data_IF_512517348206
#
_entry.id   IF_512517348206
#
_cell.length_a   1.000
_cell.length_b   1.000
_cell.length_c   1.000
_cell.angle_alpha   90.00
_cell.angle_beta   90.00
_cell.angle_gamma   90.00
#
_symmetry.space_group_name_H-M   'P 1'
#
loop_
_entity.id
_entity.type
_entity.pdbx_description
1 polymer ?
#
# COMPACT_ATOMS: atom_id res chain seq x y z
N UNK A 1 -25.04 -2.66 26.07
CA UNK A 1 -23.55 -2.42 25.77
C UNK A 1 -23.49 -3.10 23.93
N UNK A 2 -24.04 -4.15 23.99
CA UNK A 2 -24.18 -4.40 22.04
C UNK A 2 -24.59 -3.46 21.25
N UNK A 3 -26.05 -3.01 21.88
CA UNK A 3 -26.35 -2.54 20.57
C UNK A 3 -25.45 -0.93 20.34
N UNK A 4 -24.70 -0.55 21.52
CA UNK A 4 -23.78 0.82 21.10
C UNK A 4 -22.66 0.17 20.53
N UNK A 5 -22.34 -0.58 20.77
CA UNK A 5 -20.31 -1.35 20.33
C UNK A 5 -21.23 -1.47 18.24
N UNK A 6 -22.26 -1.90 18.06
CA UNK A 6 -22.32 -2.37 17.16
C UNK A 6 -22.79 -0.94 16.40
N UNK A 7 -23.06 -0.02 16.81
CA UNK A 7 -23.17 1.38 16.01
C UNK A 7 -22.41 2.14 16.14
N UNK A 8 -21.28 1.93 16.88
CA UNK A 8 -19.58 2.76 16.74
C UNK A 8 -19.16 1.96 15.73
N UNK A 9 -19.33 0.64 15.51
CA UNK A 9 -19.01 0.00 14.35
C UNK A 9 -19.03 -0.21 13.45
N UNK A 10 -20.54 0.57 13.01
CA UNK A 10 -20.87 0.96 11.83
C UNK A 10 -20.35 2.18 11.20
N UNK A 11 -20.29 2.68 12.72
CA UNK A 11 -20.16 4.31 11.84
C UNK A 11 -18.27 4.28 11.72
N UNK A 12 -17.30 3.27 12.51
CA UNK A 12 -15.74 2.88 11.97
C UNK A 12 -16.14 2.75 10.35
N UNK A 13 -16.99 1.22 9.89
CA UNK A 13 -16.99 1.56 8.52
C UNK A 13 -17.58 2.76 7.45
N UNK A 14 -18.40 3.15 8.08
CA UNK A 14 -19.05 4.59 7.39
C UNK A 14 -17.97 5.18 7.54
N UNK A 15 -17.35 5.94 8.31
CA UNK A 15 -16.24 7.05 8.31
C UNK A 15 -14.60 6.26 7.35
N UNK A 16 -14.86 4.84 7.61
CA UNK A 16 -13.43 4.61 6.93
C UNK A 16 -14.12 4.65 5.20
N UNK A 17 -15.08 4.48 4.49
CA UNK A 17 -15.86 4.61 2.88
C UNK A 17 -15.64 5.76 2.67
N UNK A 18 -16.16 6.86 3.77
CA UNK A 18 -16.04 8.28 3.68
C UNK A 18 -14.65 9.08 3.07
N UNK A 19 -13.31 8.76 3.95
CA UNK A 19 -12.42 8.57 3.68
C UNK A 19 -11.77 8.18 2.12
N UNK A 20 -12.22 6.81 1.88
CA UNK A 20 -12.15 6.03 0.35
C UNK A 20 -13.00 6.97 -0.20
N UNK A 21 -13.78 7.70 -0.28
CA UNK A 21 -14.56 8.17 -0.89
C UNK A 21 -13.89 9.51 -1.09
N UNK A 22 -13.42 10.01 -0.50
CA UNK A 22 -12.91 11.44 -0.40
C UNK A 22 -11.17 11.26 -1.13
N UNK A 23 -10.59 10.25 -1.09
CA UNK A 23 -9.55 10.85 -1.13
C UNK A 23 -9.17 9.34 -2.87
N UNK A 24 -10.25 8.55 -2.26
CA UNK A 24 -9.82 7.36 -3.73
C UNK A 24 -10.51 7.59 -4.72
N UNK A 25 -10.89 9.16 -5.14
CA UNK A 25 -11.83 9.69 -6.18
C UNK A 25 -10.94 10.34 -7.70
N UNK A 26 -9.29 10.24 -6.91
CA UNK A 26 -8.69 10.56 -8.23
C UNK A 26 -7.93 9.15 -8.80
N UNK A 27 -7.79 8.32 -8.84
CA UNK A 27 -7.48 7.12 -9.62
C UNK A 27 -8.59 6.37 -10.41
N UNK A 28 -10.14 7.06 -10.81
CA UNK A 28 -9.98 7.14 -12.52
C UNK A 28 -9.53 7.90 -13.64
N UNK A 29 -8.51 6.92 -13.54
CA UNK A 29 -7.75 6.98 -15.01
C UNK A 29 -7.84 6.03 -16.15
N UNK A 30 -8.85 7.23 -16.50
CA UNK A 30 -9.63 7.05 -17.60
C UNK A 30 -9.09 7.16 -19.13
N UNK A 31 -8.27 5.95 -19.55
CA UNK A 31 -7.89 5.22 -20.47
C UNK A 31 -9.15 4.80 -21.52
N UNK A 32 -9.59 6.03 -21.83
CA UNK A 32 -10.24 6.07 -23.59
C UNK A 32 -11.03 7.15 -23.82
N UNK A 33 -10.65 8.40 -24.24
CA UNK A 33 -11.70 8.85 -25.63
C UNK A 33 -12.49 9.99 -25.10
N UNK A 34 -12.35 11.46 -25.77
CA UNK A 34 -13.16 12.62 -26.04
C UNK A 34 -13.30 13.13 -24.83
N UNK A 35 -11.88 14.09 -24.72
CA UNK A 35 -12.57 15.75 -24.21
C UNK A 35 -13.06 16.26 -25.37
N UNK A 36 -14.61 16.81 -24.79
CA UNK A 36 -14.94 17.95 -25.88
C UNK A 36 -15.44 18.70 -24.63
N UNK A 37 -15.86 20.01 -24.82
CA UNK A 37 -15.63 21.67 -23.97
C UNK A 37 -17.10 21.31 -24.13
N UNK A 38 -17.80 22.39 -23.54
CA UNK A 38 -18.48 23.45 -23.33
C UNK A 38 -19.27 24.11 -22.82
N UNK A 39 -19.85 25.25 -21.97
CA UNK A 39 -19.98 26.47 -21.91
C UNK A 39 -19.70 27.44 -20.53
N UNK A 40 -19.30 28.15 -20.72
CA UNK A 40 -19.55 29.55 -20.89
C UNK A 40 -21.10 29.86 -20.28
N UNK A 41 -21.39 30.79 -19.47
CA UNK A 41 -21.88 31.36 -19.09
C UNK A 41 -21.84 32.53 -18.14
N UNK A 42 -21.24 33.72 -18.91
CA UNK A 42 -21.45 35.34 -17.97
C UNK A 42 -22.10 36.14 -19.86
N UNK A 43 -23.10 36.94 -19.89
CA UNK A 43 -22.91 38.56 -19.66
C UNK A 43 -23.84 38.79 -18.53
N UNK A 44 -23.57 40.20 -17.65
CA UNK A 44 -23.63 41.21 -18.36
C UNK A 44 -22.93 42.86 -17.45
N UNK A 45 -22.16 43.83 -17.88
CA UNK A 45 -22.42 44.82 -17.73
C UNK A 45 -22.88 45.49 -16.13
N UNK A 46 -21.87 46.86 -15.84
CA UNK A 46 -21.61 47.88 -16.26
C UNK A 46 -21.10 48.62 -15.49
N UNK A 47 -19.86 49.88 -16.12
CA UNK A 47 -19.73 50.89 -15.86
C UNK A 47 -18.84 51.16 -14.20
N UNK A 48 -18.19 52.15 -14.47
CA UNK A 48 -17.79 53.18 -15.16
C UNK A 48 -16.16 53.80 -14.40
N UNK A 49 -15.23 54.21 -15.04
CA UNK A 49 -14.50 55.85 -14.45
C UNK A 49 -12.55 55.63 -14.33
N UNK A 50 -12.20 55.79 -15.79
CA UNK A 50 -10.85 56.73 -15.59
C UNK A 50 -9.80 56.88 -14.88
N UNK A 51 -8.63 56.82 -15.17
CA UNK A 51 -7.79 57.94 -15.80
C UNK A 51 -6.19 57.72 -15.65
N UNK A 52 -5.81 57.58 -16.92
CA UNK A 52 -4.16 58.11 -17.28
C UNK A 52 -2.88 57.82 -16.97
N UNK A 53 -1.63 57.76 -17.84
CA UNK A 53 -1.22 56.23 -17.93
C UNK A 53 0.35 56.83 -17.30
N UNK A 54 1.31 55.67 -17.20
CA UNK A 54 2.49 55.30 -16.77
C UNK A 54 3.28 54.51 -18.28
N UNK A 55 4.69 54.85 -18.69
CA UNK A 55 4.95 53.84 -19.84
C UNK A 55 6.23 53.01 -19.32
N UNK A 56 6.15 51.91 -19.36
CA UNK A 56 7.40 51.30 -19.00
C UNK A 56 7.42 49.97 -19.86
N UNK A 57 8.71 49.76 -20.54
CA UNK A 57 9.01 48.99 -21.52
C UNK A 57 8.15 47.21 -21.35
N UNK A 58 7.46 46.77 -22.94
CA UNK A 58 7.34 45.44 -23.37
C UNK A 58 8.65 44.72 -23.19
N UNK A 59 8.53 43.60 -22.84
CA UNK A 59 9.58 42.35 -22.99
C UNK A 59 9.64 41.77 -24.61
N UNK A 60 10.98 41.65 -24.86
CA UNK A 60 11.81 41.45 -26.12
C UNK A 60 10.97 40.11 -26.56
N UNK A 61 10.56 39.84 -28.21
CA UNK A 61 9.91 38.98 -28.49
C UNK A 61 10.48 37.57 -28.44
N UNK A 62 9.83 36.59 -28.07
CA UNK A 62 10.35 35.48 -27.86
C UNK A 62 10.27 34.26 -29.66
N UNK A 63 11.53 34.57 -29.46
CA UNK A 63 12.65 33.37 -30.50
C UNK A 63 11.73 32.10 -31.01
N UNK A 64 11.22 31.48 -30.13
CA UNK A 64 10.12 30.48 -29.80
C UNK A 64 8.82 30.00 -31.32
N UNK A 65 9.42 29.82 -32.46
CA UNK A 65 8.32 29.48 -33.21
C UNK A 65 7.66 27.93 -32.69
N UNK A 66 6.33 27.98 -31.92
CA UNK A 66 5.63 27.06 -31.69
C UNK A 66 5.66 26.52 -33.35
N UNK A 67 5.96 25.62 -33.78
CA UNK A 67 5.86 24.50 -34.56
C UNK A 67 4.60 24.20 -34.07
N UNK A 68 3.72 24.35 -34.89
CA UNK A 68 1.75 23.78 -34.44
C UNK A 68 1.99 22.73 -35.90
N UNK A 69 1.29 21.77 -35.61
CA UNK A 69 1.49 20.70 -36.88
C UNK A 69 0.16 21.56 -37.36
N UNK A 70 0.28 21.47 -38.98
CA UNK A 70 -0.38 21.46 -39.87
C UNK A 70 -2.02 21.20 -39.25
N UNK A 71 -2.92 21.97 -39.14
CA UNK A 71 -4.47 22.10 -39.08
C UNK A 71 -4.96 21.70 -40.54
N UNK A 72 -5.10 20.07 -40.02
CA UNK A 72 -5.81 19.13 -41.23
C UNK A 72 -6.95 19.31 -41.66
N UNK A 73 -7.23 19.46 -42.79
CA UNK A 73 -8.31 20.29 -43.64
C UNK A 73 -9.47 19.73 -43.20
N UNK A 74 -10.63 19.86 -42.85
CA UNK A 74 -11.96 19.60 -42.51
C UNK A 74 -12.44 18.06 -43.27
N UNK A 75 -12.06 17.92 -44.38
CA UNK A 75 -12.10 16.88 -45.07
C UNK A 75 -11.09 15.26 -44.68
N UNK A 76 -9.71 16.13 -44.55
CA UNK A 76 -8.82 15.01 -43.84
C UNK A 76 -9.64 14.03 -42.62
N UNK A 77 -9.73 15.28 -41.61
CA UNK A 77 -9.96 15.03 -40.57
C UNK A 77 -11.41 13.69 -40.28
N UNK A 78 -12.38 14.12 -41.40
CA UNK A 78 -13.92 13.29 -41.27
C UNK A 78 -13.13 11.67 -42.25
N UNK A 79 -11.98 11.69 -43.23
CA UNK A 79 -11.90 10.46 -43.60
C UNK A 79 -11.06 9.31 -42.90
N UNK A 80 -10.32 10.42 -41.55
CA UNK A 80 -9.78 9.48 -41.10
C UNK A 80 -10.52 8.93 -39.66
N UNK A 81 -11.53 9.92 -39.36
CA UNK A 81 -13.02 9.78 -38.93
C UNK A 81 -13.66 8.64 -39.40
N UNK A 82 -13.12 8.22 -40.36
CA UNK A 82 -14.46 7.64 -41.09
C UNK A 82 -13.34 5.80 -41.23
N UNK A 83 -12.33 5.79 -41.21
CA UNK A 83 -11.49 5.04 -41.38
C UNK A 83 -11.32 4.36 -40.22
N UNK A 84 -11.05 5.37 -39.10
CA UNK A 84 -10.98 4.82 -37.58
C UNK A 84 -12.69 4.14 -36.60
N UNK A 85 -13.51 4.47 -37.81
CA UNK A 85 -14.92 4.10 -37.15
C UNK A 85 -15.00 2.52 -38.20
N UNK A 86 -14.44 2.30 -39.43
CA UNK A 86 -14.43 1.11 -39.90
C UNK A 86 -13.47 0.19 -39.06
N UNK A 87 -12.44 0.63 -38.50
CA UNK A 87 -11.67 -0.15 -37.77
C UNK A 87 -11.57 -0.41 -36.69
N UNK A 88 -12.77 -0.11 -36.00
CA UNK A 88 -13.33 0.01 -34.52
C UNK A 88 -14.64 -1.42 -34.73
N UNK A 89 -15.47 -1.28 -36.22
CA UNK A 89 -15.93 -2.23 -36.31
C UNK A 89 -15.81 -3.59 -36.78
N UNK A 90 -14.61 -3.51 -37.52
CA UNK A 90 -13.76 -4.79 -37.61
C UNK A 90 -13.39 -5.41 -35.84
N UNK A 91 -12.59 -4.58 -35.08
CA UNK A 91 -12.39 -4.94 -33.87
C UNK A 91 -13.72 -5.57 -33.21
N UNK A 92 -14.49 -5.33 -33.30
CA UNK A 92 -15.93 -5.62 -32.63
C UNK A 92 -16.33 -6.66 -32.92
N UNK A 93 -16.29 -6.91 -34.53
CA UNK A 93 -16.56 -8.42 -35.07
C UNK A 93 -15.52 -9.31 -34.89
N UNK A 94 -14.31 -8.93 -34.91
CA UNK A 94 -13.30 -9.95 -34.03
C UNK A 94 -13.61 -10.71 -32.82
N UNK A 95 -13.94 -9.68 -31.63
CA UNK A 95 -14.32 -9.99 -30.64
C UNK A 95 -15.27 -10.52 -29.92
N UNK A 96 -16.25 -10.46 -30.96
CA UNK A 96 -17.74 -11.28 -31.28
C UNK A 96 -17.57 -12.92 -31.53
N UNK A 97 -16.82 -12.71 -32.15
CA UNK A 97 -16.14 -14.28 -33.38
C UNK A 97 -15.46 -14.86 -31.54
N UNK A 98 -14.30 -14.16 -31.11
CA UNK A 98 -13.45 -14.92 -29.61
C UNK A 98 -14.62 -15.49 -29.08
N UNK A 99 -15.55 -14.54 -28.66
CA UNK A 99 -16.38 -14.97 -27.46
C UNK A 99 -17.42 -15.91 -28.00
N UNK A 100 -17.54 -16.15 -28.86
CA UNK A 100 -18.60 -17.56 -29.77
C UNK A 100 -17.74 -18.77 -29.82
N UNK A 101 -16.35 -18.46 -30.17
CA UNK A 101 -15.63 -19.39 -30.02
C UNK A 101 -15.34 -19.79 -28.50
N UNK A 102 -15.16 -19.21 -27.57
CA UNK A 102 -14.81 -19.53 -26.19
C UNK A 102 -16.57 -20.66 -25.77
N UNK A 103 -17.63 -20.53 -26.14
CA UNK A 103 -19.03 -20.33 -25.77
C UNK A 103 -18.82 -21.95 -26.20
N UNK A 104 -18.01 -22.39 -27.41
CA UNK A 104 -18.39 -23.93 -28.05
C UNK A 104 -17.09 -24.39 -27.70
N UNK A 105 -16.08 -23.98 -26.85
CA UNK A 105 -14.98 -24.88 -26.44
C UNK A 105 -15.96 -25.14 -24.73
N UNK A 106 -16.52 -24.63 -24.40
CA UNK A 106 -17.04 -24.95 -22.35
C UNK A 106 -18.00 -26.64 -23.00
N UNK A 107 -18.86 -26.73 -24.17
CA UNK A 107 -19.40 -27.51 -24.48
C UNK A 107 -18.96 -28.94 -24.85
N UNK A 108 -17.91 -29.02 -25.10
CA UNK A 108 -17.22 -30.20 -25.48
C UNK A 108 -16.06 -31.18 -24.39
N UNK A 109 -16.15 -30.56 -22.97
CA UNK A 109 -15.32 -31.37 -22.36
C UNK A 109 -15.83 -32.09 -21.07
N UNK A 110 -17.30 -32.66 -21.19
CA UNK A 110 -17.48 -33.74 -20.26
C UNK A 110 -17.50 -34.77 -21.00
N UNK A 111 -16.35 -35.44 -21.46
CA UNK A 111 -16.82 -37.16 -21.40
C UNK A 111 -15.13 -38.24 -21.34
N UNK A 112 -15.01 -38.85 -20.60
CA UNK A 112 -14.15 -40.21 -20.16
C UNK A 112 -13.00 -39.76 -19.98
N UNK A 113 -11.69 -40.21 -19.11
CA UNK A 113 -11.75 -41.67 -18.97
C UNK A 113 -11.20 -41.59 -17.40
N UNK A 114 -11.34 -42.26 -16.33
CA UNK A 114 -10.16 -42.96 -15.08
C UNK A 114 -10.05 -44.66 -15.81
N UNK A 115 -8.69 -44.65 -15.89
CA UNK A 115 -8.67 -46.32 -15.63
C UNK A 115 -7.06 -45.98 -15.32
N UNK A 116 -6.52 -47.44 -14.81
CA UNK A 116 -5.22 -47.45 -13.93
C UNK A 116 -4.17 -48.13 -14.53
N UNK A 117 -3.27 -47.90 -13.47
CA UNK A 117 -2.20 -49.59 -13.21
C UNK A 117 -0.59 -49.59 -14.49
N UNK A 118 0.16 -49.36 -13.58
CA UNK A 118 1.44 -50.35 -13.30
C UNK A 118 2.80 -49.83 -12.59
N UNK A 119 2.86 -50.62 -11.65
CA UNK A 119 3.93 -51.33 -10.81
C UNK A 119 5.19 -51.70 -11.43
N UNK A 120 6.60 -50.94 -10.82
CA UNK A 120 7.76 -51.84 -10.90
C UNK A 120 8.61 -51.69 -9.61
N UNK A 121 9.10 -52.74 -9.30
CA UNK A 121 9.40 -53.02 -8.16
C UNK A 121 11.31 -52.31 -8.04
N UNK A 122 12.37 -52.39 -6.78
CA UNK A 122 12.89 -52.73 -6.68
C UNK A 122 13.46 -51.88 -5.15
N UNK A 123 13.34 -53.27 -4.06
CA UNK A 123 14.37 -53.32 -3.12
C UNK A 123 15.98 -53.41 -2.63
N UNK A 124 16.68 -53.09 -2.14
CA UNK A 124 17.43 -53.37 -1.03
C UNK A 124 18.00 -54.63 -1.33
N UNK A 125 19.60 -54.89 -0.95
CA UNK A 125 20.37 -55.20 0.04
C UNK A 125 21.68 -55.78 -0.28
N UNK A 126 22.31 -55.39 0.85
CA UNK A 126 24.14 -55.97 1.20
C UNK A 126 25.19 -55.17 0.90
N UNK A 127 26.22 -54.91 1.19
CA UNK A 127 26.50 -55.36 2.30
C UNK A 127 27.89 -54.41 3.40
N UNK A 128 27.71 -54.74 4.70
CA UNK A 128 29.41 -54.46 5.46
C UNK A 128 30.39 -55.32 4.97
N UNK A 129 31.24 -54.10 5.73
CA UNK A 129 32.88 -54.63 6.29
C UNK A 129 33.33 -53.41 7.30
N UNK A 130 34.11 -53.39 8.26
CA UNK A 130 34.89 -53.02 9.22
C UNK A 130 35.95 -52.27 9.12
N UNK A 131 36.47 -51.46 9.94
CA UNK A 131 37.86 -51.61 10.70
C UNK A 131 37.91 -50.23 11.16
N UNK A 132 37.77 -49.90 12.85
CA UNK A 132 38.93 -49.76 13.92
C UNK A 132 39.85 -49.08 13.41
N UNK A 133 40.60 -48.28 14.56
CA UNK A 133 40.72 -48.33 15.32
C UNK A 133 40.79 -46.74 16.83
N UNK A 134 40.53 -46.47 18.30
CA UNK A 134 41.38 -46.00 19.24
C UNK A 134 41.24 -44.36 19.41
N UNK A 135 41.23 -43.90 20.38
CA UNK A 135 41.68 -42.93 21.24
C UNK A 135 40.81 -42.03 22.23
N UNK A 136 39.90 -42.57 23.32
CA UNK A 136 40.73 -42.14 24.50
C UNK A 136 40.28 -40.72 25.00
N UNK A 137 39.12 -41.05 26.20
CA UNK A 137 39.33 -40.72 27.46
C UNK A 137 40.21 -39.36 28.30
N UNK A 138 39.30 -38.78 29.03
CA UNK A 138 38.20 -39.08 30.63
C UNK A 138 37.73 -37.91 30.70
N UNK A 139 36.77 -37.58 31.77
CA UNK A 139 36.14 -38.69 32.85
C UNK A 139 36.39 -37.96 33.76
N UNK A 140 34.77 -38.64 34.56
CA UNK A 140 34.20 -38.02 35.98
C UNK A 140 33.42 -36.97 36.50
N UNK A 141 31.71 -36.88 36.20
CA UNK A 141 30.96 -37.86 37.27
C UNK A 141 31.66 -37.16 38.92
N UNK A 142 30.06 -36.78 39.90
CA UNK A 142 29.52 -37.77 40.15
C UNK A 142 28.30 -37.49 40.78
N UNK A 143 26.97 -38.08 40.37
CA UNK A 143 25.97 -37.59 41.45
C UNK A 143 25.73 -37.21 42.48
N UNK A 144 24.38 -37.17 43.07
CA UNK A 144 23.49 -37.97 43.68
C UNK A 144 22.07 -36.86 44.15
N UNK A 145 21.32 -37.73 44.42
CA UNK A 145 19.64 -37.49 44.59
C UNK A 145 19.15 -36.61 45.44
N UNK A 146 17.84 -36.69 45.34
CA UNK A 146 16.49 -36.96 46.17
C UNK A 146 15.45 -35.98 46.84
N UNK A 147 14.74 -35.87 46.51
CA UNK A 147 13.06 -35.59 46.87
C UNK A 147 13.06 -34.04 47.19
N UNK A 148 11.63 -33.77 47.06
CA UNK A 148 10.93 -32.20 47.49
C UNK A 148 10.56 -32.50 48.70
N UNK A 149 9.72 -31.34 49.04
CA UNK A 149 8.34 -30.76 50.17
C UNK A 149 7.74 -30.01 49.23
N UNK A 150 6.63 -30.33 49.72
CA UNK A 150 5.13 -29.43 49.47
C UNK A 150 5.00 -28.45 50.00
N UNK A 151 4.69 -27.11 50.15
CA UNK A 151 4.78 -26.42 51.05
C UNK A 151 3.34 -25.54 49.94
N UNK A 152 2.09 -25.51 50.46
CA UNK A 152 0.93 -24.40 50.04
C UNK A 152 1.45 -23.27 50.58
N UNK A 153 1.18 -22.08 49.64
CA UNK A 153 0.67 -20.99 50.36
C UNK A 153 -0.74 -20.44 49.83
N UNK A 154 -1.10 -20.36 50.52
CA UNK A 154 -3.11 -19.71 50.74
C UNK A 154 -2.72 -18.71 49.23
N UNK A 155 -4.22 -18.54 48.78
CA UNK A 155 -4.57 -17.61 48.24
C UNK A 155 -5.15 -16.42 49.76
N UNK A 156 -4.19 -14.82 49.48
CA UNK A 156 -4.48 -14.36 49.65
C UNK A 156 -5.44 -13.45 48.58
N UNK A 157 -6.66 -13.25 48.62
CA UNK A 157 -7.17 -12.00 48.42
C UNK A 157 -7.51 -11.27 48.88
N UNK A 158 -6.26 -10.39 47.89
CA UNK A 158 -5.80 -9.07 48.37
C UNK A 158 -6.66 -8.66 46.40
N UNK A 159 -7.39 -7.26 47.51
CA UNK A 159 -7.54 -6.50 46.11
C UNK A 159 -6.31 -5.45 45.90
N UNK A 160 -5.49 -6.40 44.85
CA UNK A 160 -4.53 -5.93 44.22
C UNK A 160 -5.14 -4.55 43.28
N UNK A 161 -4.89 -3.74 43.73
CA UNK A 161 -5.36 -2.43 42.34
C UNK A 161 -4.34 -2.86 41.11
N UNK A 162 -5.28 -3.46 40.05
CA UNK A 162 -4.79 -4.20 39.30
C UNK A 162 -4.25 -2.92 38.24
N UNK A 163 -3.39 -2.87 37.63
CA UNK A 163 -3.41 -1.14 36.92
C UNK A 163 -3.86 -1.67 35.54
N UNK A 164 -4.59 -0.48 34.81
CA UNK A 164 -5.15 -0.77 33.36
C UNK A 164 -4.25 -1.41 32.41
N UNK A 165 -4.88 -2.54 31.48
CA UNK A 165 -4.19 -2.91 30.44
C UNK A 165 -4.68 -3.67 29.55
N UNK A 166 -4.08 -4.64 28.82
CA UNK A 166 -5.10 -5.78 28.21
C UNK A 166 -4.84 -7.12 28.56
N UNK A 167 -5.86 -7.65 29.00
CA UNK A 167 -6.07 -8.85 30.41
C UNK A 167 -5.87 -9.96 29.40
N UNK A 168 -5.56 -10.13 28.42
CA UNK A 168 -5.39 -11.19 27.70
C UNK A 168 -4.20 -11.23 26.13
N UNK A 169 -3.28 -10.31 26.96
CA UNK A 169 -2.09 -10.24 25.83
C UNK A 169 -1.11 -11.43 25.57
N UNK A 170 -0.71 -11.73 24.79
CA UNK A 170 0.20 -13.18 24.32
C UNK A 170 1.70 -12.12 23.43
N UNK A 171 2.23 -13.16 23.45
CA UNK A 171 3.56 -13.36 22.56
C UNK A 171 2.96 -12.30 21.11
N UNK A 172 2.12 -13.17 20.27
CA UNK A 172 1.75 -12.24 19.05
C UNK A 172 1.39 -10.98 19.28
N UNK A 173 0.90 -10.52 20.21
CA UNK A 173 0.61 -8.71 20.35
C UNK A 173 1.78 -8.03 20.62
N UNK A 174 2.53 -8.39 21.54
CA UNK A 174 4.01 -8.32 21.66
C UNK A 174 4.88 -8.37 20.46
N UNK A 175 4.99 -9.96 19.54
CA UNK A 175 5.30 -9.23 17.78
C UNK A 175 4.49 -8.28 16.89
N UNK A 176 3.04 -8.04 17.12
CA UNK A 176 2.42 -6.95 16.77
C UNK A 176 2.85 -5.39 16.74
N UNK A 177 2.66 -5.64 18.51
CA UNK A 177 3.51 -4.20 18.60
C UNK A 177 4.49 -3.91 17.85
N UNK A 178 5.92 -4.87 17.73
CA UNK A 178 7.09 -4.77 17.40
C UNK A 178 7.41 -4.62 15.98
N UNK A 179 5.90 -4.53 15.18
CA UNK A 179 5.99 -4.31 13.54
C UNK A 179 5.99 -2.85 13.28
N UNK A 180 6.12 -1.89 12.12
CA UNK A 180 6.08 -0.88 12.04
C UNK A 180 4.60 0.05 11.76
N UNK A 181 4.28 1.02 12.34
CA UNK A 181 3.33 1.31 12.34
C UNK A 181 3.06 3.17 12.02
N UNK A 182 2.06 3.51 11.46
CA UNK A 182 1.80 5.41 11.12
C UNK A 182 0.69 5.50 10.86
N UNK A 183 0.45 6.59 11.58
CA UNK A 183 -0.90 7.19 11.12
C UNK A 183 -1.33 7.14 9.28
N UNK A 184 -2.52 6.95 9.37
CA UNK A 184 -2.98 7.17 7.37
C UNK A 184 -2.20 8.59 7.15
N UNK A 185 -2.79 9.90 7.65
CA UNK A 185 -2.40 11.24 7.19
C UNK A 185 -0.84 11.19 7.27
N UNK A 186 -0.08 10.32 7.95
CA UNK A 186 1.65 10.39 7.43
C UNK A 186 2.07 10.09 6.46
N UNK A 187 1.39 8.97 5.77
CA UNK A 187 1.58 8.71 4.55
C UNK A 187 0.97 9.31 3.31
N UNK A 188 -0.19 9.96 3.13
CA UNK A 188 -0.89 10.53 2.59
C UNK A 188 -0.21 12.17 2.63
N UNK A 189 0.23 13.05 3.76
CA UNK A 189 1.43 14.06 3.65
C UNK A 189 2.36 13.51 2.68
N UNK A 190 2.98 12.53 3.27
CA UNK A 190 4.47 12.15 2.15
C UNK A 190 3.80 11.99 0.89
N UNK A 191 3.05 11.40 0.36
CA UNK A 191 2.53 11.24 -1.07
C UNK A 191 2.05 12.89 -1.71
N UNK A 192 1.19 13.67 -0.89
CA UNK A 192 1.16 14.84 -1.63
C UNK A 192 2.49 16.02 -1.60
N UNK A 193 3.11 15.56 -0.67
CA UNK A 193 4.47 16.72 -0.72
C UNK A 193 5.31 16.37 -1.45
N UNK A 194 5.35 15.16 -1.96
CA UNK A 194 6.57 14.50 -3.36
C UNK A 194 5.75 14.49 -4.61
N UNK A 195 4.72 14.33 -4.89
CA UNK A 195 3.86 14.22 -5.73
C UNK A 195 4.19 14.74 -6.74
N UNK A 196 4.34 15.95 -6.69
CA UNK A 196 5.14 16.98 -8.56
C UNK A 196 6.21 17.30 -7.89
N UNK A 197 7.31 17.04 -6.73
CA UNK A 197 8.15 17.80 -6.34
C UNK A 197 9.34 17.49 -7.03
N UNK A 198 9.82 18.45 -7.81
CA UNK A 198 11.11 18.41 -8.58
C UNK A 198 12.18 17.89 -8.18
N UNK A 199 13.00 16.66 -7.99
CA UNK A 199 13.78 16.35 -7.79
C UNK A 199 15.30 17.02 -8.75
N UNK A 200 16.11 17.44 -7.75
CA UNK A 200 17.65 18.16 -8.88
C UNK A 200 18.53 16.90 -8.22
N UNK A 201 19.68 17.00 -9.74
CA UNK A 201 20.72 16.19 -9.02
C UNK A 201 21.62 16.57 -8.48
N UNK A 202 21.85 17.50 -7.75
CA UNK A 202 22.47 18.52 -6.97
C UNK A 202 22.11 18.70 -5.57
N UNK A 203 20.80 18.75 -5.33
CA UNK A 203 19.58 18.38 -4.44
C UNK A 203 20.05 17.33 -3.26
N UNK A 204 21.40 16.92 -3.12
CA UNK A 204 21.43 15.63 -1.91
C UNK A 204 20.41 15.93 -0.35
N UNK A 205 20.46 17.08 -0.09
CA UNK A 205 19.73 17.35 0.79
C UNK A 205 18.43 16.62 0.58
N UNK A 206 17.57 17.34 -0.25
CA UNK A 206 16.23 16.82 -0.47
C UNK A 206 16.01 15.29 -0.42
N UNK A 207 17.08 14.65 -1.30
CA UNK A 207 17.44 13.09 -1.34
C UNK A 207 17.03 12.88 -0.02
N UNK A 208 18.09 12.52 0.78
CA UNK A 208 18.22 12.50 2.28
C UNK A 208 16.88 12.78 2.93
N UNK A 209 16.47 13.85 2.98
CA UNK A 209 15.23 14.12 3.58
C UNK A 209 13.89 13.25 2.83
N UNK A 210 14.13 12.85 1.69
CA UNK A 210 12.84 11.65 1.65
C UNK A 210 13.22 10.32 2.03
N UNK A 211 14.48 10.10 1.83
CA UNK A 211 15.18 8.45 2.78
C UNK A 211 14.57 8.70 4.33
N UNK A 212 15.02 9.94 5.20
CA UNK A 212 14.94 9.78 6.26
C UNK A 212 13.30 9.82 6.75
N UNK A 213 12.30 10.76 5.85
CA UNK A 213 10.85 10.77 6.19
C UNK A 213 10.56 8.70 5.93
N UNK A 214 11.10 8.12 4.69
CA UNK A 214 10.17 6.75 4.67
C UNK A 214 11.23 6.17 5.27
N UNK A 215 12.15 6.06 5.89
CA UNK A 215 12.51 5.25 7.15
C UNK A 215 12.11 5.74 8.42
N UNK A 216 11.56 6.94 8.54
CA UNK A 216 10.54 7.14 9.88
C UNK A 216 9.25 6.29 9.88
N UNK A 217 8.79 6.20 8.52
CA UNK A 217 7.56 5.25 8.27
C UNK A 217 7.86 3.84 8.48
N UNK A 218 8.89 3.43 8.11
CA UNK A 218 9.62 2.27 8.07
C UNK A 218 9.36 1.26 9.74
N UNK A 219 9.94 2.44 10.41
CA UNK A 219 9.96 2.70 11.34
C UNK A 219 9.58 2.78 12.53
N UNK A 220 8.31 3.20 12.62
CA UNK A 220 7.06 3.81 13.10
C UNK A 220 6.79 3.05 14.61
N UNK A 221 6.65 3.51 15.12
CA UNK A 221 6.35 2.52 16.34
C UNK A 221 4.51 2.61 16.46
N UNK A 222 4.31 1.19 17.45
CA UNK A 222 3.04 0.91 17.58
C UNK A 222 2.64 2.11 18.83
N UNK A 223 0.96 2.40 18.29
CA UNK A 223 0.86 3.28 19.46
C UNK A 223 -0.30 2.58 20.39
N UNK A 224 0.49 1.40 20.61
CA UNK A 224 -0.46 0.58 21.68
C UNK A 224 0.64 -0.11 21.98
N UNK A 225 0.53 -0.76 23.89
CA UNK A 225 1.27 -2.06 23.94
C UNK A 225 0.34 -2.32 25.60
N UNK A 226 1.16 -3.88 25.90
CA UNK A 226 0.15 -4.41 26.74
C UNK A 226 -0.14 -3.16 28.20
N UNK A 227 0.19 -1.89 28.03
CA UNK A 227 -0.46 -0.79 29.02
C UNK A 227 -0.63 -0.11 29.00
N UNK A 228 -0.82 0.60 27.53
CA UNK A 228 -1.01 1.33 26.70
C UNK A 228 -2.04 1.34 25.90
N UNK A 229 -3.24 1.59 25.76
CA UNK A 229 -4.36 1.43 24.69
C UNK A 229 -4.21 1.54 23.30
N UNK A 230 -4.84 0.94 22.34
CA UNK A 230 -4.93 2.00 20.96
C UNK A 230 -5.94 3.23 21.20
N UNK A 231 -5.73 3.60 20.42
CA UNK A 231 -6.25 5.08 20.24
C UNK A 231 -7.61 5.06 19.42
N UNK A 232 -8.22 5.95 20.11
CA UNK A 232 -9.86 5.94 19.76
C UNK A 232 -10.25 6.78 18.92
N UNK A 233 -9.76 6.86 17.81
CA UNK A 233 -10.05 8.29 16.75
C UNK A 233 -10.56 7.82 15.57
N UNK A 234 -12.40 7.40 16.06
CA UNK A 234 -13.12 7.28 15.04
C UNK A 234 -13.67 8.09 13.96
N UNK A 235 -13.66 9.13 14.68
CA UNK A 235 -14.31 10.41 13.85
C UNK A 235 -13.40 11.03 12.73
N UNK A 236 -11.99 10.93 13.56
CA UNK A 236 -11.34 11.80 12.59
C UNK A 236 -10.31 10.88 11.49
N UNK A 237 -10.90 10.00 10.26
CA UNK A 237 -10.11 9.02 9.68
C UNK A 237 -8.61 9.62 8.98
N UNK A 238 -8.24 10.68 8.99
CA UNK A 238 -6.54 10.43 9.19
C UNK A 238 -5.89 10.20 10.10
N UNK A 239 -6.48 10.72 11.46
CA UNK A 239 -5.37 9.66 12.19
C UNK A 239 -6.02 8.05 12.93
N UNK A 240 -6.15 7.44 11.48
CA UNK A 240 -6.41 5.97 11.65
C UNK A 240 -5.04 5.27 11.57
N UNK A 241 -4.78 4.68 12.00
CA UNK A 241 -3.19 3.54 12.05
C UNK A 241 -3.37 2.78 11.09
N UNK A 242 -2.54 2.42 10.83
CA UNK A 242 -1.64 1.37 9.72
C UNK A 242 -0.70 0.61 10.41
N UNK A 243 -1.09 -0.59 9.78
CA UNK A 243 0.44 -1.52 10.45
C UNK A 243 1.30 -1.85 8.97
N UNK A 244 2.15 -1.15 8.95
CA UNK A 244 3.18 -1.31 7.68
C UNK A 244 3.80 -2.68 6.95
N UNK A 245 3.57 -3.66 8.53
CA UNK A 245 4.32 -4.99 8.74
C UNK A 245 3.55 -5.82 7.82
N UNK A 246 1.92 -5.81 7.88
CA UNK A 246 0.59 -6.52 7.45
C UNK A 246 0.47 -5.48 6.42
N UNK A 247 0.97 -4.50 5.81
CA UNK A 247 1.01 -3.99 4.53
C UNK A 247 1.60 -4.21 3.58
N UNK A 248 2.26 -5.86 2.47
CA UNK A 248 3.26 -5.54 1.88
C UNK A 248 3.07 -4.63 0.36
N UNK A 249 2.06 -4.40 -0.31
CA UNK A 249 2.69 -3.21 -1.11
C UNK A 249 3.02 -2.10 -0.44
N UNK A 250 2.30 -1.52 0.78
CA UNK A 250 2.93 -0.18 1.05
C UNK A 250 4.22 -0.19 1.45
N UNK A 251 4.32 -1.31 2.12
CA UNK A 251 6.22 -1.69 2.26
C UNK A 251 7.16 -1.90 1.07
N UNK A 252 6.29 -2.15 -0.07
CA UNK A 252 7.02 -2.48 -1.23
C UNK A 252 7.34 -0.96 -1.73
N UNK A 253 6.43 -0.29 -1.99
CA UNK A 253 6.67 0.97 -2.34
C UNK A 253 7.37 2.02 -1.56
N UNK A 254 7.50 1.77 0.29
CA UNK A 254 8.59 2.76 0.86
C UNK A 254 9.82 1.81 0.58
N UNK A 255 10.00 0.77 0.46
CA UNK A 255 11.34 -0.02 -0.04
C UNK A 255 12.03 0.75 -1.39
N UNK A 256 11.18 0.65 -2.11
CA UNK A 256 10.98 0.70 -3.65
C UNK A 256 11.74 2.60 -3.37
N UNK A 257 11.45 3.36 -2.87
CA UNK A 257 11.76 4.95 -3.00
C UNK A 257 13.05 4.64 -2.18
N UNK A 258 13.37 4.11 -1.19
CA UNK A 258 14.86 4.49 -0.53
C UNK A 258 15.77 3.16 -1.25
N UNK A 259 15.59 2.21 -2.72
CA UNK A 259 16.05 2.04 -3.39
C UNK A 259 16.68 2.73 -4.45
N UNK A 260 15.41 3.46 -4.84
CA UNK A 260 16.01 4.54 -5.75
C UNK A 260 17.06 5.71 -5.65
N UNK A 261 17.39 6.46 -4.54
CA UNK A 261 18.33 7.07 -3.87
C UNK A 261 19.74 6.62 -3.25
N UNK A 262 19.48 5.39 -3.49
CA UNK A 262 21.35 4.02 -2.99
C UNK A 262 22.22 4.60 -3.67
N UNK A 263 21.79 5.04 -4.88
CA UNK A 263 23.25 5.85 -5.71
C UNK A 263 23.03 7.48 -5.93
N UNK A 264 23.95 8.33 -5.64
CA UNK A 264 23.37 9.61 -5.84
C UNK A 264 23.56 10.20 -7.03
N UNK A 265 22.42 10.58 -7.35
CA UNK A 265 21.95 11.18 -8.81
C UNK A 265 22.54 12.08 -9.51
N UNK A 266 23.69 12.53 -9.38
CA UNK A 266 24.57 13.30 -10.03
C UNK A 266 25.57 12.42 -10.41
N UNK A 267 26.02 11.14 -9.96
CA UNK A 267 26.46 9.82 -10.11
C UNK A 267 26.38 9.08 -11.21
N UNK A 268 24.76 9.55 -12.06
CA UNK A 268 24.05 8.77 -12.48
C UNK A 268 24.48 9.24 -14.14
N UNK A 269 24.09 8.56 -15.61
CA UNK A 269 24.20 8.92 -16.84
C UNK A 269 23.05 9.66 -16.79
N UNK A 270 22.74 10.71 -17.82
CA UNK A 270 21.93 11.57 -17.97
C UNK A 270 20.34 10.69 -18.36
N UNK A 271 20.57 9.68 -18.78
CA UNK A 271 19.25 8.65 -19.01
C UNK A 271 18.74 8.31 -17.48
N UNK A 272 19.72 7.78 -16.80
CA UNK A 272 19.55 6.86 -15.59
C UNK A 272 19.09 7.83 -15.25
N UNK A 273 19.23 9.33 -14.66
CA UNK A 273 18.81 10.38 -13.86
C UNK A 273 17.03 10.03 -14.41
N UNK A 274 16.93 10.17 -15.67
CA UNK A 274 15.14 10.36 -16.12
C UNK A 274 14.57 9.13 -15.40
N UNK A 275 15.27 8.02 -16.04
CA UNK A 275 14.52 7.12 -15.30
C UNK A 275 14.41 6.85 -14.02
N UNK A 276 15.37 7.59 -13.45
CA UNK A 276 15.39 7.16 -11.33
C UNK A 276 14.17 8.48 -11.00
N UNK A 277 14.40 9.74 -11.99
CA UNK A 277 13.08 10.58 -11.39
C UNK A 277 11.48 10.16 -11.80
N UNK A 278 11.45 9.57 -12.85
CA UNK A 278 10.17 9.07 -13.28
C UNK A 278 9.86 7.63 -12.53
N UNK A 279 10.69 6.73 -12.51
CA UNK A 279 10.54 5.63 -11.12
C UNK A 279 10.08 6.12 -9.84
N UNK A 280 10.70 7.56 -9.59
CA UNK A 280 10.24 8.23 -7.66
C UNK A 280 8.77 8.14 -7.92
N UNK A 281 8.48 9.16 -8.73
CA UNK A 281 7.37 9.82 -9.11
C UNK A 281 6.25 8.31 -9.33
N UNK A 282 6.62 7.35 -10.10
CA UNK A 282 5.51 6.13 -10.03
C UNK A 282 5.49 5.69 -9.04
N UNK A 283 6.32 4.91 -8.25
CA UNK A 283 6.28 4.58 -6.98
C UNK A 283 5.76 5.62 -5.93
N UNK A 284 5.83 6.58 -5.92
CA UNK A 284 4.62 8.02 -4.70
C UNK A 284 3.37 7.65 -5.48
N UNK A 285 3.02 7.61 -6.84
CA UNK A 285 1.86 7.65 -7.74
C UNK A 285 1.14 6.21 -6.84
N UNK A 286 1.90 5.42 -7.25
CA UNK A 286 1.21 3.66 -7.07
C UNK A 286 0.89 3.70 -5.31
N UNK A 287 1.87 4.35 -4.58
CA UNK A 287 1.50 4.01 -3.05
C UNK A 287 0.11 5.57 -2.85
N UNK A 288 0.16 6.25 -3.48
CA UNK A 288 -1.03 6.77 -3.01
C UNK A 288 -2.31 6.09 -3.34
N UNK A 289 -1.93 5.26 -4.91
CA UNK A 289 -2.92 4.40 -5.13
C UNK A 289 -3.78 3.56 -4.35
N UNK A 290 -2.67 2.94 -4.20
CA UNK A 290 -2.78 1.51 -3.26
C UNK A 290 -3.63 2.57 -1.25
N UNK A 291 -2.88 3.37 -1.16
CA UNK A 291 -3.76 3.67 0.41
C UNK A 291 -5.34 4.32 -0.32
N UNK A 292 -5.38 5.31 -1.66
CA UNK A 292 -6.51 5.44 -1.30
C UNK A 292 -7.85 4.37 -2.61
N UNK A 293 -7.41 3.59 -2.88
CA UNK A 293 -8.40 2.39 -3.79
C UNK A 293 -8.73 1.64 -2.76
N UNK A 294 -9.90 0.98 -3.09
CA UNK A 294 -10.72 0.14 -2.72
C UNK A 294 -10.03 -1.46 -2.95
N UNK A 295 -8.76 -0.89 -3.42
CA UNK A 295 -7.81 -2.74 -4.28
C UNK A 295 -7.10 -3.06 -3.47
N UNK A 296 -6.62 -1.64 -2.53
CA UNK A 296 -5.48 -2.15 -1.22
C UNK A 296 -5.59 -2.89 -0.76
N UNK A 297 -4.86 -4.03 0.04
CA UNK A 297 -4.86 -5.21 1.39
C UNK A 297 -4.58 -4.05 2.46
N UNK A 298 -4.53 -2.31 2.21
CA UNK A 298 -4.19 -1.22 3.48
C UNK A 298 -5.46 -1.74 4.22
N UNK A 299 -5.57 -2.10 5.57
CA UNK A 299 -6.17 -2.20 6.71
C UNK A 299 -6.33 -1.32 7.66
N UNK A 300 -7.19 -0.19 7.69
CA UNK A 300 -6.90 0.66 8.81
C UNK A 300 -7.58 0.45 10.03
N UNK A 301 -6.79 0.90 11.11
CA UNK A 301 -7.18 0.54 12.58
C UNK A 301 -7.69 1.90 13.43
N UNK A 302 -8.79 1.54 14.13
CA UNK A 302 -9.53 2.18 14.72
C UNK A 302 -9.36 1.40 16.03
N UNK A 303 -9.56 2.27 17.39
CA UNK A 303 -9.77 1.03 18.78
C UNK A 303 -10.53 0.02 18.75
N UNK A 304 -11.62 0.43 18.58
CA UNK A 304 -12.38 -0.64 17.90
C UNK A 304 -12.63 -1.90 17.29
N UNK A 305 -12.13 -1.34 16.15
CA UNK A 305 -11.60 -2.62 15.07
C UNK A 305 -10.70 -3.12 15.25
N UNK A 306 -9.38 -2.15 15.59
CA UNK A 306 -8.41 -3.27 16.17
C UNK A 306 -8.37 -4.27 17.29
N UNK A 307 -9.32 -3.74 18.71
CA UNK A 307 -9.23 -4.84 19.99
C UNK A 307 -10.44 -5.66 19.40
N UNK A 308 -10.95 -5.65 18.27
CA UNK A 308 -12.09 -7.00 17.31
C UNK A 308 -10.70 -7.92 17.11
N UNK A 309 -10.41 -7.53 16.05
CA UNK A 309 -9.64 -8.08 14.77
C UNK A 309 -8.44 -9.34 15.47
N UNK A 310 -7.95 -7.93 16.69
CA UNK A 310 -6.63 -9.04 17.70
C UNK A 310 -7.45 -9.54 19.13
N UNK A 311 -8.44 -9.82 18.78
CA UNK A 311 -9.55 -10.80 20.32
C UNK A 311 -8.92 -9.48 21.92
N UNK A 312 -8.48 -8.17 21.55
CA UNK A 312 -7.80 -7.59 22.80
C UNK A 312 -9.04 -7.00 23.51
N UNK A 313 -8.85 -7.61 25.16
CA UNK A 313 -9.94 -7.19 26.08
C UNK A 313 -9.37 -5.70 27.02
N UNK A 314 -9.28 -5.01 26.81
CA UNK A 314 -8.51 -3.48 28.19
C UNK A 314 -9.62 -3.81 29.84
N UNK A 315 -8.61 -3.91 30.27
CA UNK A 315 -9.29 -3.85 31.68
C UNK A 315 -8.69 -2.49 32.25
N UNK A 316 -9.93 -1.87 32.72
CA UNK A 316 -9.73 -0.50 33.85
C UNK A 316 -9.13 -0.45 35.00
N UNK A 317 -8.54 0.04 35.78
CA UNK A 317 -7.92 -0.05 37.09
C UNK A 317 -9.24 -0.17 37.93
N UNK A 318 -8.87 -0.90 38.67
CA UNK A 318 -10.28 -1.13 40.25
C UNK A 318 -9.44 -1.15 41.25
#
# INVERSE_FOLDING_TARGET
>A
MQKTLKKELSFSLDTLERYRAKYGRSASLDTNGHSTQTEHSLPQTTATAAATPAKVRSPPPSLFKAYSPPKMTKLQELQQKKEAYMRAREHEREMEQLQRADKKSSLSSSSSASLDATKSNSSSTANTTSTATNGSSNGNSSTTDAKGSVSSSAAAVAASKTAAGYSNWSNNHTTLSSQPWCAISDLMYFCDKYEFKTLSTRDLKTHQEIVGEVRALLCGKAPFDQRTRFPGNIHDPENLWVCIGRCASVEYHLQRIISIFRKPLNQLTPDKQRAVRQNFHLAVSELRLDISARISEVRLYDRLVFEREFRLEWQEES
#
